data_IF_774344383836
#
_entry.id   IF_774344383836
#
_cell.length_a   1.000
_cell.length_b   1.000
_cell.length_c   1.000
_cell.angle_alpha   90.00
_cell.angle_beta   90.00
_cell.angle_gamma   90.00
#
_symmetry.space_group_name_H-M   'P 1'
#
loop_
_entity.id
_entity.type
_entity.pdbx_description
1 polymer ?
#
# COMPACT_ATOMS: atom_id res chain seq x y z
N UNK A 1 -16.01 -3.84 7.28
CA UNK A 1 -16.92 -2.76 7.01
C UNK A 1 -16.11 -1.36 7.13
N UNK A 2 -15.83 -0.61 6.19
CA UNK A 2 -14.82 0.18 6.37
C UNK A 2 -14.98 1.55 7.22
N UNK A 3 -14.09 1.96 7.93
CA UNK A 3 -13.87 2.74 8.99
C UNK A 3 -13.02 3.94 8.97
N UNK A 4 -12.30 4.51 7.95
CA UNK A 4 -11.82 5.49 7.60
C UNK A 4 -11.71 5.79 5.79
N UNK A 5 -11.93 7.47 5.50
CA UNK A 5 -11.39 7.93 4.48
C UNK A 5 -10.29 8.97 4.30
N UNK A 6 -9.50 8.44 3.01
CA UNK A 6 -7.84 9.55 2.98
C UNK A 6 -7.51 10.01 2.20
N UNK A 7 -8.78 10.47 0.88
CA UNK A 7 -8.35 11.21 -0.32
C UNK A 7 -8.30 12.38 0.01
N UNK A 8 -8.78 13.24 0.97
CA UNK A 8 -8.36 14.52 0.95
C UNK A 8 -7.52 15.20 1.86
N UNK A 9 -7.09 14.29 3.11
CA UNK A 9 -6.79 14.88 4.24
C UNK A 9 -4.87 14.41 4.10
N UNK A 10 -4.56 13.92 3.60
CA UNK A 10 -3.39 12.94 3.87
C UNK A 10 -1.78 13.48 2.83
N UNK A 11 -2.63 14.53 1.84
CA UNK A 11 -1.26 14.79 1.05
C UNK A 11 -1.40 13.66 -0.53
N UNK A 12 -0.13 14.52 -1.43
CA UNK A 12 -0.33 13.69 -2.42
C UNK A 12 0.11 12.37 -2.61
N UNK A 13 -0.65 11.50 -3.07
CA UNK A 13 -0.55 9.89 -2.97
C UNK A 13 0.74 9.02 -3.21
N UNK A 14 1.81 10.09 -3.97
CA UNK A 14 3.19 9.46 -4.17
C UNK A 14 4.08 10.41 -2.98
N UNK A 15 4.01 11.24 -2.38
CA UNK A 15 4.59 11.19 -1.33
C UNK A 15 4.55 10.12 0.49
N UNK A 16 5.62 9.86 0.78
CA UNK A 16 6.21 9.26 1.77
C UNK A 16 4.76 9.68 3.30
N UNK A 17 5.37 11.45 3.10
CA UNK A 17 4.61 11.53 4.27
C UNK A 17 3.16 11.52 4.28
N UNK A 18 2.66 10.55 3.35
CA UNK A 18 1.11 10.55 3.28
C UNK A 18 0.39 9.29 3.55
N UNK A 19 1.56 8.27 3.36
CA UNK A 19 1.67 7.10 4.32
C UNK A 19 2.02 6.96 5.67
N UNK A 20 2.54 7.87 6.07
CA UNK A 20 3.10 8.18 7.25
C UNK A 20 1.70 8.34 8.26
N UNK A 21 1.27 9.52 7.61
CA UNK A 21 -0.12 10.03 8.56
C UNK A 21 -1.24 9.63 8.36
N UNK A 22 -1.17 8.55 7.81
CA UNK A 22 -2.30 7.46 7.78
C UNK A 22 -2.04 6.46 9.15
N UNK A 23 -1.16 6.18 9.01
CA UNK A 23 -0.03 4.93 10.03
C UNK A 23 -0.81 6.10 11.76
N UNK A 24 -0.34 6.71 11.56
CA UNK A 24 -0.48 7.88 12.75
C UNK A 24 -2.19 8.02 13.31
N UNK A 25 -2.81 8.60 11.88
CA UNK A 25 -4.28 8.44 12.29
C UNK A 25 -4.98 7.62 12.55
N UNK A 26 -4.09 6.41 11.70
CA UNK A 26 -4.70 4.86 12.67
C UNK A 26 -4.20 4.16 13.76
N UNK A 27 -3.36 5.00 14.17
CA UNK A 27 -2.66 4.23 15.71
C UNK A 27 -1.99 3.58 15.24
N UNK A 28 -1.38 2.76 14.39
CA UNK A 28 -1.08 1.41 13.96
C UNK A 28 0.63 1.53 13.70
N UNK A 29 1.01 0.66 13.92
CA UNK A 29 3.20 0.23 13.51
C UNK A 29 2.89 0.34 11.94
N UNK A 30 3.46 1.34 11.43
CA UNK A 30 3.72 1.31 9.76
C UNK A 30 3.55 -0.52 9.01
N UNK A 31 4.88 -1.05 9.60
CA UNK A 31 4.77 -2.25 9.12
C UNK A 31 3.72 -3.78 9.45
N UNK A 32 2.46 -3.34 10.13
CA UNK A 32 1.37 -3.82 10.02
C UNK A 32 0.21 -3.41 9.40
N UNK A 33 0.02 -2.43 8.37
CA UNK A 33 -0.46 -2.17 8.00
C UNK A 33 -0.02 -2.58 6.22
N UNK A 34 -1.07 -3.15 5.44
CA UNK A 34 -1.02 -3.36 4.05
C UNK A 34 -1.54 -2.49 3.30
N UNK A 35 -1.02 -2.11 2.23
CA UNK A 35 -1.15 -0.91 1.39
C UNK A 35 -1.49 -1.46 0.08
N UNK A 36 -2.54 -1.27 -0.53
CA UNK A 36 -2.86 -1.92 -1.65
C UNK A 36 -3.12 -0.82 -3.09
N UNK A 37 -2.12 -0.59 -4.06
CA UNK A 37 -2.39 -0.12 -5.47
C UNK A 37 -2.22 -0.68 -6.43
N UNK A 38 -2.56 0.07 -7.58
CA UNK A 38 -2.19 -0.56 -9.06
C UNK A 38 -0.96 0.18 -9.45
N UNK A 39 -0.97 1.14 -8.80
CA UNK A 39 0.28 2.42 -9.45
C UNK A 39 1.77 2.04 -8.48
N UNK A 40 2.14 1.84 -9.14
CA UNK A 40 3.78 1.74 -8.10
C UNK A 40 4.40 2.52 -7.66
N UNK A 41 4.40 3.72 -7.67
CA UNK A 41 4.99 4.77 -7.24
C UNK A 41 3.94 4.96 -5.99
N UNK A 42 2.69 4.83 -5.86
CA UNK A 42 2.58 4.75 -4.51
C UNK A 42 2.54 3.83 -3.90
N UNK A 43 3.10 2.29 -4.22
CA UNK A 43 3.23 1.69 -3.16
C UNK A 43 4.94 1.86 -2.84
N UNK A 44 6.26 2.84 -3.67
CA UNK A 44 7.21 3.29 -3.50
C UNK A 44 7.56 3.82 -1.96
N UNK A 45 5.99 4.70 -2.31
CA UNK A 45 6.03 5.78 -1.36
C UNK A 45 5.42 5.12 -0.14
N UNK A 46 4.42 4.22 0.19
CA UNK A 46 3.90 3.80 1.12
C UNK A 46 4.88 2.55 1.63
N UNK A 47 5.94 1.68 0.96
CA UNK A 47 7.26 0.97 1.52
C UNK A 47 7.91 1.78 2.25
N UNK A 48 8.72 2.88 1.42
CA UNK A 48 9.11 4.24 2.03
C UNK A 48 8.84 4.29 3.51
N UNK A 49 7.41 4.38 3.96
CA UNK A 49 7.19 4.77 4.87
C UNK A 49 6.77 3.82 5.94
N UNK A 50 7.47 2.58 5.77
CA UNK A 50 7.17 1.46 6.62
C UNK A 50 5.93 1.00 6.45
N UNK A 51 5.27 0.74 5.20
CA UNK A 51 3.87 0.21 5.05
C UNK A 51 4.39 -0.94 4.41
N UNK A 52 3.71 -2.34 4.39
CA UNK A 52 3.33 -3.54 3.69
C UNK A 52 2.65 -2.94 1.84
N UNK A 53 2.86 -3.49 0.68
CA UNK A 53 2.58 -3.54 -0.16
C UNK A 53 2.52 -4.21 -1.08
N UNK A 54 1.60 -4.49 -1.57
CA UNK A 54 0.62 -4.72 -2.69
C UNK A 54 0.72 -4.67 -4.13
N UNK A 55 1.05 -5.52 -5.41
CA UNK A 55 0.12 -4.33 -6.69
C UNK A 55 -0.84 -5.34 -6.61
N UNK A 56 -2.11 -4.45 -7.45
CA UNK A 56 -3.36 -5.33 -7.64
C UNK A 56 -3.29 -4.84 -9.62
N UNK A 57 -3.03 -5.90 -10.21
CA UNK A 57 -2.74 -5.94 -11.70
C UNK A 57 -3.51 -6.74 -12.45
N UNK A 58 -4.44 -5.82 -12.98
CA UNK A 58 -5.44 -6.16 -13.93
C UNK A 58 -5.72 -7.02 -15.80
N UNK A 59 -4.47 -7.10 -15.82
CA UNK A 59 -3.66 -7.66 -16.81
C UNK A 59 -2.19 -7.93 -16.93
N UNK A 60 -1.29 -7.81 -17.29
CA UNK A 60 0.18 -7.76 -17.51
C UNK A 60 0.89 -7.37 -16.47
N UNK A 61 1.51 -8.13 -16.06
CA UNK A 61 2.44 -7.86 -14.62
C UNK A 61 3.83 -6.16 -15.36
N UNK A 62 3.70 -5.29 -14.20
CA UNK A 62 4.26 -4.00 -14.26
C UNK A 62 5.88 -4.46 -14.12
N UNK A 63 6.64 -4.34 -15.46
CA UNK A 63 7.91 -4.97 -15.26
C UNK A 63 8.78 -3.81 -14.34
N UNK A 64 7.95 -3.06 -14.01
CA UNK A 64 9.37 -1.55 -13.28
C UNK A 64 9.07 -1.61 -11.81
N UNK A 65 7.66 -2.72 -11.41
CA UNK A 65 7.58 -2.71 -10.14
C UNK A 65 8.21 -4.22 -9.39
N UNK A 66 8.95 -3.43 -8.41
CA UNK A 66 9.48 -4.68 -7.38
C UNK A 66 8.51 -5.17 -6.24
N UNK A 67 7.44 -4.88 -6.33
CA UNK A 67 6.16 -4.72 -5.20
C UNK A 67 5.46 -6.32 -5.59
N UNK A 68 5.14 -7.29 -4.97
CA UNK A 68 4.33 -8.38 -5.14
C UNK A 68 3.25 -8.37 -5.79
N UNK A 69 3.11 -9.17 -6.47
CA UNK A 69 1.68 -8.51 -7.69
C UNK A 69 0.78 -9.70 -7.58
N UNK A 70 -0.53 -9.26 -7.48
CA UNK A 70 -1.73 -10.32 -7.63
C UNK A 70 -2.85 -9.47 -8.60
N UNK A 71 -3.37 -10.47 -9.42
CA UNK A 71 -4.74 -10.39 -9.94
C UNK A 71 -6.27 -9.87 -8.99
N UNK A 72 -5.95 -10.79 -8.23
CA UNK A 72 -7.20 -11.17 -7.67
C UNK A 72 -6.79 -10.68 -6.15
N UNK A 73 -7.54 -10.78 -4.71
CA UNK A 73 -8.21 -9.85 -3.55
C UNK A 73 -7.96 -11.46 -3.05
N UNK A 74 -8.49 -12.56 -3.34
CA UNK A 74 -8.08 -14.12 -2.92
C UNK A 74 -6.86 -14.36 -3.24
N UNK A 75 -5.93 -13.94 -3.70
CA UNK A 75 -4.88 -14.69 -3.72
C UNK A 75 -3.66 -13.59 -3.04
N UNK A 76 -3.96 -12.76 -1.99
CA UNK A 76 -3.42 -11.93 -0.98
C UNK A 76 -3.20 -12.59 0.62
N UNK A 77 -2.07 -13.20 0.76
CA UNK A 77 -1.90 -13.62 2.13
C UNK A 77 -1.06 -13.05 2.73
N UNK A 78 -1.88 -12.11 3.69
CA UNK A 78 -0.83 -11.38 4.42
C UNK A 78 0.18 -11.59 5.40
N UNK A 79 0.33 -13.08 5.33
CA UNK A 79 1.40 -13.52 6.50
C UNK A 79 2.94 -13.94 6.21
N UNK A 80 2.15 -13.90 4.62
CA UNK A 80 3.80 -13.69 3.33
C UNK A 80 3.81 -12.91 2.71
N UNK A 81 3.82 -11.58 3.28
CA UNK A 81 3.81 -10.43 2.84
C UNK A 81 4.86 -9.66 3.77
N UNK A 82 6.44 -9.24 3.55
CA UNK A 82 7.25 -8.77 4.14
C UNK A 82 6.90 -7.42 4.87
N UNK A 83 7.46 -7.11 6.30
CA UNK A 83 7.29 -5.49 6.73
C UNK A 83 8.60 -5.15 6.41
#
# INVERSE_FOLDING_TARGET
LFTGYFDTLVGAKREVQSYRNIAEHLGHAPGTILFLSYIHQELDAAEAAGLRTVQLVRGDRDPASHHPQVQRFDDIHPEQIPA
#
